data_IF_157796976089
#
_entry.id   IF_157796976089
#
_cell.length_a   1.000
_cell.length_b   1.000
_cell.length_c   1.000
_cell.angle_alpha   90.00
_cell.angle_beta   90.00
_cell.angle_gamma   90.00
#
_symmetry.space_group_name_H-M   'P 1'
#
loop_
_entity.id
_entity.type
_entity.pdbx_description
1 polymer ?
#
# COMPACT_ATOMS: atom_id res chain seq x y z
N UNK A 1 -17.52 6.28 -13.42
CA UNK A 1 -17.46 6.31 -12.14
C UNK A 1 -16.14 7.35 -11.98
N UNK A 2 -16.22 7.94 -10.40
CA UNK A 2 -14.91 9.09 -10.26
C UNK A 2 -13.71 7.82 -10.35
N UNK A 3 -12.88 8.64 -10.33
CA UNK A 3 -11.53 7.81 -10.58
C UNK A 3 -10.69 8.15 -9.05
N UNK A 4 -11.27 7.28 -8.07
CA UNK A 4 -10.56 7.42 -6.92
C UNK A 4 -9.31 7.15 -7.11
N UNK A 5 -8.41 8.42 -6.69
CA UNK A 5 -7.01 8.15 -6.42
C UNK A 5 -6.21 8.19 -5.13
N UNK A 6 -5.50 7.62 -4.65
CA UNK A 6 -4.71 7.26 -3.38
C UNK A 6 -3.49 8.10 -3.24
N UNK A 7 -3.09 8.38 -2.09
CA UNK A 7 -1.64 9.03 -2.64
C UNK A 7 -1.05 8.09 -1.17
N UNK A 8 -0.12 7.50 -0.99
CA UNK A 8 0.84 6.98 0.27
C UNK A 8 1.76 8.14 0.58
N UNK A 9 2.21 8.62 1.76
CA UNK A 9 2.70 9.71 1.95
C UNK A 9 3.62 9.09 3.25
N UNK A 10 5.27 9.18 3.23
CA UNK A 10 5.28 8.90 4.41
C UNK A 10 6.56 10.11 4.78
N UNK A 11 6.43 10.44 6.26
CA UNK A 11 6.88 11.90 6.84
C UNK A 11 7.78 11.11 7.74
N UNK A 12 8.56 12.08 8.27
CA UNK A 12 9.37 12.51 9.43
C UNK A 12 8.46 12.43 10.51
N UNK A 13 8.23 11.72 12.00
CA UNK A 13 7.67 12.03 13.11
C UNK A 13 8.08 13.77 13.59
N UNK A 14 9.01 14.03 13.72
CA UNK A 14 9.90 15.46 13.87
C UNK A 14 8.75 16.80 13.41
N UNK A 15 7.81 16.37 12.54
CA UNK A 15 7.03 17.34 12.19
C UNK A 15 6.19 17.70 13.18
N UNK A 16 5.90 16.79 14.21
CA UNK A 16 4.93 16.68 15.32
C UNK A 16 6.24 17.03 16.73
N UNK A 17 6.24 17.99 18.17
CA UNK A 17 6.72 18.26 18.71
C UNK A 17 7.27 17.06 19.57
N UNK A 18 6.51 16.28 19.98
CA UNK A 18 6.18 14.49 20.23
C UNK A 18 7.22 13.61 19.81
N UNK A 19 7.31 13.81 18.62
CA UNK A 19 7.72 12.63 17.44
C UNK A 19 6.98 11.61 17.87
N UNK A 20 5.94 11.75 18.10
CA UNK A 20 4.76 10.57 17.95
C UNK A 20 3.82 10.67 16.65
N UNK A 21 3.59 9.34 15.95
CA UNK A 21 2.64 8.94 15.00
C UNK A 21 1.61 9.72 14.77
N UNK A 22 0.70 9.45 15.68
CA UNK A 22 -1.13 9.31 15.80
C UNK A 22 -1.12 10.92 15.82
N UNK A 23 0.28 11.82 16.52
CA UNK A 23 -0.12 13.59 16.56
C UNK A 23 0.54 13.88 15.24
N UNK A 24 1.61 13.65 14.32
CA UNK A 24 2.28 14.18 13.16
C UNK A 24 0.84 13.35 12.06
N UNK A 25 0.36 12.56 12.38
CA UNK A 25 -1.16 12.13 11.68
C UNK A 25 -1.91 13.54 11.74
N UNK A 26 -2.50 13.91 13.15
CA UNK A 26 -3.10 14.81 12.70
C UNK A 26 -3.11 16.33 12.78
N UNK A 27 -1.20 16.69 12.83
CA UNK A 27 -1.04 17.72 12.07
C UNK A 27 -1.03 17.80 10.70
N UNK A 28 -0.74 16.90 10.25
CA UNK A 28 -0.80 16.49 8.70
C UNK A 28 -2.45 16.72 8.53
N UNK A 29 -3.70 15.98 9.18
CA UNK A 29 -4.69 16.20 8.81
C UNK A 29 -5.35 17.70 9.28
N UNK A 30 -4.43 18.28 10.12
CA UNK A 30 -4.86 19.79 10.11
C UNK A 30 -4.22 20.53 8.82
N UNK A 31 -3.79 20.20 8.18
CA UNK A 31 -3.10 21.35 7.26
C UNK A 31 -3.64 20.40 5.65
N UNK A 32 -4.19 19.38 5.55
CA UNK A 32 -4.95 18.93 4.59
C UNK A 32 -6.53 18.66 4.41
N UNK A 33 -6.91 20.38 4.07
CA UNK A 33 -8.43 19.84 4.16
C UNK A 33 -9.14 19.05 3.61
N UNK A 34 -10.46 18.53 4.06
CA UNK A 34 -11.18 17.21 3.54
C UNK A 34 -11.42 17.70 2.31
N UNK A 35 -11.67 18.97 1.58
CA UNK A 35 -11.77 19.05 0.01
C UNK A 35 -10.72 18.64 -0.78
N UNK A 36 -9.44 18.13 -0.73
CA UNK A 36 -8.56 17.85 -1.27
C UNK A 36 -8.17 16.20 -0.76
N UNK A 37 -8.57 15.82 0.37
CA UNK A 37 -8.71 14.01 0.10
C UNK A 37 -9.04 14.19 1.91
N UNK A 38 -9.22 12.58 2.16
CA UNK A 38 -9.21 12.25 3.22
C UNK A 38 -7.87 11.56 3.78
N UNK A 39 -7.33 11.42 5.19
CA UNK A 39 -6.37 10.93 5.27
C UNK A 39 -6.14 9.63 6.34
N UNK A 40 -6.24 8.60 6.03
CA UNK A 40 -5.89 7.73 7.05
C UNK A 40 -4.69 7.10 7.60
N UNK A 41 -4.63 6.42 8.36
CA UNK A 41 -3.20 5.86 8.98
C UNK A 41 -2.75 4.41 8.29
N UNK A 42 -1.63 4.31 7.75
CA UNK A 42 -0.90 3.23 7.35
C UNK A 42 0.02 2.84 7.57
N UNK A 43 -0.76 1.53 8.52
CA UNK A 43 0.22 0.93 9.67
C UNK A 43 1.21 -0.59 9.30
N UNK A 44 2.55 0.13 8.68
CA UNK A 44 3.40 -0.59 8.88
C UNK A 44 4.42 -1.13 9.62
N UNK A 45 5.06 -2.69 9.78
CA UNK A 45 6.14 -3.33 10.85
C UNK A 45 7.05 -2.81 10.70
N UNK A 46 8.02 -2.57 11.65
CA UNK A 46 9.33 -2.36 12.12
C UNK A 46 10.01 -3.45 11.14
N UNK A 47 10.56 -3.06 10.12
CA UNK A 47 11.47 -4.27 9.44
C UNK A 47 12.78 -4.13 10.10
N UNK A 48 13.31 -5.43 9.71
CA UNK A 48 14.94 -5.97 9.73
C UNK A 48 15.56 -5.43 8.80
N UNK A 49 16.50 -4.21 9.22
CA UNK A 49 17.22 -3.73 8.16
C UNK A 49 18.35 -4.36 8.84
N UNK A 50 19.39 -4.74 7.46
CA UNK A 50 20.66 -5.10 7.28
C UNK A 50 21.40 -3.93 7.08
N UNK A 51 22.71 -3.74 6.57
CA UNK A 51 23.28 -2.63 6.03
C UNK A 51 22.79 -1.74 4.98
N UNK A 52 23.03 -0.07 4.74
CA UNK A 52 23.08 1.25 4.07
C UNK A 52 23.05 -0.05 2.82
N UNK A 53 24.11 -0.62 2.24
CA UNK A 53 24.15 -0.83 1.00
C UNK A 53 22.98 -1.69 0.44
N UNK A 54 23.12 -2.29 1.26
CA UNK A 54 22.08 -3.96 1.05
C UNK A 54 20.18 -3.23 0.87
N UNK A 55 20.11 -1.91 1.73
CA UNK A 55 19.14 -0.93 1.48
C UNK A 55 18.61 -0.39 0.15
N UNK A 56 19.95 0.00 -0.34
CA UNK A 56 20.16 0.58 -2.04
C UNK A 56 19.53 -0.46 -3.03
N UNK A 57 20.10 -1.23 -2.64
CA UNK A 57 20.01 -3.31 -3.43
C UNK A 57 18.24 -2.83 -3.15
N UNK A 58 17.83 -2.96 -2.11
CA UNK A 58 16.65 -3.70 -1.93
C UNK A 58 15.47 -2.52 -2.47
N UNK A 59 16.13 -1.30 -2.37
CA UNK A 59 14.82 0.01 -2.86
C UNK A 59 14.92 -0.78 -4.53
N UNK A 60 15.99 -0.78 -5.05
CA UNK A 60 15.93 -0.87 -6.30
C UNK A 60 15.09 -2.30 -6.45
N UNK A 61 15.10 -3.43 -5.66
CA UNK A 61 14.45 -4.47 -5.73
C UNK A 61 12.72 -4.90 -5.72
N UNK A 62 12.68 -4.01 -4.63
CA UNK A 62 11.54 -3.27 -4.45
C UNK A 62 10.12 -3.00 -5.95
N UNK A 63 11.20 -2.08 -6.50
CA UNK A 63 10.74 -1.13 -7.61
C UNK A 63 10.57 -1.70 -8.56
N UNK A 64 11.36 -2.93 -8.90
CA UNK A 64 11.24 -4.38 -9.92
C UNK A 64 10.16 -4.96 -9.61
N UNK A 65 10.14 -5.63 -8.29
CA UNK A 65 8.57 -5.96 -8.05
C UNK A 65 7.31 -5.21 -7.80
N UNK A 66 7.16 -3.80 -7.58
CA UNK A 66 6.27 -3.26 -7.71
C UNK A 66 5.47 -3.33 -9.32
N UNK A 67 6.57 -2.95 -10.08
CA UNK A 67 6.22 -3.16 -11.78
C UNK A 67 5.54 -4.20 -11.82
N UNK A 68 6.64 -5.43 -11.59
CA UNK A 68 6.21 -6.57 -12.25
C UNK A 68 4.70 -6.50 -11.38
N UNK A 69 4.06 -6.68 -10.02
CA UNK A 69 2.49 -7.17 -9.48
C UNK A 69 1.94 -6.00 -10.56
N UNK A 70 2.32 -4.86 -10.55
CA UNK A 70 1.19 -4.11 -11.28
C UNK A 70 0.84 -4.46 -13.01
N UNK A 71 1.83 -4.68 -13.12
CA UNK A 71 1.60 -5.15 -14.55
C UNK A 71 0.85 -6.35 -14.60
N UNK A 72 1.28 -7.53 -13.53
CA UNK A 72 -0.12 -8.93 -13.34
C UNK A 72 -1.12 -8.31 -13.00
N UNK A 73 -1.29 -7.26 -12.40
CA UNK A 73 -2.52 -6.59 -11.66
C UNK A 73 -3.42 -6.01 -12.74
N UNK A 74 -3.00 -5.60 -13.39
CA UNK A 74 -3.87 -5.00 -14.93
C UNK A 74 -3.77 -5.64 -15.90
N UNK A 75 -3.27 -6.80 -16.02
CA UNK A 75 -3.78 -7.59 -16.69
C UNK A 75 -4.72 -8.62 -16.56
N UNK A 76 -5.37 -8.94 -15.42
CA UNK A 76 -6.22 -9.57 -14.72
C UNK A 76 -7.23 -8.67 -14.58
N UNK A 77 -7.29 -7.53 -14.50
CA UNK A 77 -8.38 -6.09 -14.36
C UNK A 77 -9.06 -6.17 -15.99
N UNK A 78 -7.67 -6.40 -16.73
CA UNK A 78 -8.36 -6.39 -18.38
C UNK A 78 -8.85 -7.66 -18.68
N UNK A 79 -8.22 -8.58 -18.44
CA UNK A 79 -8.70 -10.20 -18.58
C UNK A 79 -10.44 -10.27 -17.87
N UNK A 80 -10.92 -9.46 -16.51
CA UNK A 80 -11.92 -9.58 -15.80
C UNK A 80 -13.06 -8.39 -16.81
N UNK A 81 -12.32 -7.65 -16.73
CA UNK A 81 -13.06 -6.66 -17.92
C UNK A 81 -13.43 -7.20 -19.20
N UNK A 82 -12.60 -8.40 -19.90
CA UNK A 82 -13.43 -8.50 -21.14
C UNK A 82 -13.93 -9.78 -20.78
N UNK A 83 -14.14 -10.47 -19.47
CA UNK A 83 -15.50 -11.53 -19.49
C UNK A 83 -16.97 -10.89 -18.82
N UNK A 84 -16.56 -9.54 -18.48
CA UNK A 84 -18.01 -8.65 -18.08
C UNK A 84 -18.30 -8.28 -19.05
N UNK A 85 -17.47 -8.17 -20.16
CA UNK A 85 -18.16 -7.27 -21.43
C UNK A 85 -18.07 -5.75 -20.70
N UNK A 86 -16.95 -5.74 -20.50
CA UNK A 86 -17.22 -4.40 -20.04
C UNK A 86 -18.34 -3.44 -18.73
N UNK A 87 -18.70 -4.17 -18.39
CA UNK A 87 -19.85 -3.81 -17.08
C UNK A 87 -19.23 -3.31 -16.33
N UNK A 88 -19.72 -2.22 -15.69
CA UNK A 88 -18.67 -1.76 -14.80
C UNK A 88 -19.05 -2.40 -13.39
N UNK A 89 -20.36 -1.91 -13.02
CA UNK A 89 -21.00 -2.31 -12.14
C UNK A 89 -20.85 -3.84 -11.56
N UNK A 90 -20.88 -4.74 -12.36
CA UNK A 90 -20.02 -6.02 -11.83
C UNK A 90 -18.53 -6.56 -11.72
N UNK A 91 -17.93 -5.46 -12.58
CA UNK A 91 -16.65 -5.33 -12.30
C UNK A 91 -16.11 -4.66 -11.31
N UNK A 92 -16.94 -4.05 -10.17
CA UNK A 92 -17.12 -3.13 -9.43
C UNK A 92 -17.19 -3.94 -8.61
N UNK A 93 -18.02 -5.22 -8.00
CA UNK A 93 -18.76 -6.66 -7.38
C UNK A 93 -17.64 -7.71 -7.22
N UNK A 94 -16.86 -7.27 -8.14
CA UNK A 94 -15.74 -8.49 -8.72
C UNK A 94 -14.19 -8.14 -7.90
N UNK A 95 -14.08 -6.49 -7.78
CA UNK A 95 -12.94 -6.29 -7.30
C UNK A 95 -12.78 -5.70 -5.57
N UNK A 96 -13.23 -7.00 -5.37
CA UNK A 96 -12.90 -7.33 -3.56
C UNK A 96 -11.65 -7.75 -2.87
N UNK A 97 -10.93 -7.32 -2.09
CA UNK A 97 -9.88 -7.62 -1.10
C UNK A 97 -10.35 -8.29 0.22
N UNK A 98 -9.89 -9.76 0.55
CA UNK A 98 -10.78 -10.04 1.93
C UNK A 98 -11.94 -10.02 1.64
N UNK A 99 -12.99 -9.96 0.71
CA UNK A 99 -13.98 -10.27 1.16
C UNK A 99 -14.93 -8.10 1.56
N UNK A 100 -14.12 -7.49 0.87
CA UNK A 100 -14.04 -5.83 1.43
C UNK A 100 -14.14 -4.88 -0.33
N UNK A 101 -14.40 -4.04 -0.08
CA UNK A 101 -13.81 -3.34 -1.33
C UNK A 101 -12.88 -2.24 -1.02
N UNK A 102 -12.43 -2.41 -2.37
CA UNK A 102 -10.47 -2.04 -2.30
C UNK A 102 -10.09 -0.76 -1.35
N UNK A 103 -11.57 0.35 -1.65
CA UNK A 103 -11.49 2.10 -0.84
C UNK A 103 -11.15 1.17 0.72
N UNK A 104 -12.27 0.33 0.96
CA UNK A 104 -12.05 -0.04 2.55
C UNK A 104 -11.35 -1.10 2.97
N UNK A 105 -10.38 -1.85 2.06
CA UNK A 105 -9.13 -2.59 2.68
C UNK A 105 -8.08 -1.25 2.91
N UNK A 106 -7.87 -0.63 1.89
CA UNK A 106 -7.12 0.61 1.77
C UNK A 106 -6.96 1.48 2.94
N UNK A 107 -8.05 1.89 3.41
CA UNK A 107 -8.13 2.57 4.72
C UNK A 107 -8.31 1.99 5.88
N UNK A 108 -7.72 0.32 6.18
CA UNK A 108 -8.09 -0.03 7.42
C UNK A 108 -7.11 -1.50 7.52
N UNK A 109 -5.95 -1.05 6.44
CA UNK A 109 -4.66 -1.67 6.10
C UNK A 109 -3.85 -2.20 7.42
N UNK A 110 -3.90 -3.74 7.52
CA UNK A 110 -2.96 -4.27 8.48
C UNK A 110 -1.63 -5.08 7.54
N UNK A 111 -0.59 -5.23 8.31
CA UNK A 111 0.34 -5.90 7.76
C UNK A 111 -0.13 -7.04 7.88
N UNK A 112 -0.08 -7.99 7.31
CA UNK A 112 0.18 -9.84 7.25
C UNK A 112 0.91 -10.40 7.96
N UNK A 113 1.36 -10.27 9.15
CA UNK A 113 2.34 -10.53 9.86
C UNK A 113 3.11 -12.06 10.36
N UNK A 114 1.86 -12.81 10.35
CA UNK A 114 1.85 -14.30 9.96
C UNK A 114 2.25 -14.58 8.83
N UNK A 115 1.67 -13.87 7.24
CA UNK A 115 2.15 -14.52 5.84
C UNK A 115 3.97 -13.76 6.15
N UNK A 116 3.69 -12.48 6.21
CA UNK A 116 4.58 -11.72 5.78
C UNK A 116 5.50 -11.63 6.88
N UNK A 117 6.39 -12.05 7.87
CA UNK A 117 7.71 -11.85 9.04
C UNK A 117 7.99 -10.53 9.22
N UNK A 118 7.94 -9.76 10.04
CA UNK A 118 8.54 -8.34 10.01
C UNK A 118 10.00 -8.61 10.65
N UNK A 119 10.64 -9.51 11.07
CA UNK A 119 11.45 -9.78 12.00
C UNK A 119 12.21 -10.61 10.61
N UNK A 120 12.30 -11.36 9.80
CA UNK A 120 13.18 -11.54 9.12
C UNK A 120 14.06 -10.54 8.12
N UNK A 121 15.06 -10.58 7.44
CA UNK A 121 15.43 -9.69 6.42
C UNK A 121 14.26 -9.21 5.45
N UNK A 122 14.45 -8.11 4.74
CA UNK A 122 13.96 -7.40 3.79
C UNK A 122 13.60 -8.22 2.62
N UNK A 123 15.29 -8.62 2.69
CA UNK A 123 15.43 -9.63 1.26
C UNK A 123 14.84 -10.69 1.02
N UNK A 124 14.48 -11.45 1.74
CA UNK A 124 13.93 -12.81 2.24
C UNK A 124 12.17 -12.49 2.25
N UNK A 125 11.73 -11.13 2.46
CA UNK A 125 10.24 -10.99 2.30
C UNK A 125 10.24 -10.36 0.28
N UNK A 126 11.06 -9.67 0.19
CA UNK A 126 10.92 -9.80 -1.41
C UNK A 126 11.01 -10.82 -2.01
N UNK A 127 12.30 -11.81 -2.02
CA UNK A 127 12.15 -13.00 -2.25
C UNK A 127 11.07 -14.03 -2.34
N UNK A 128 10.23 -13.99 -1.19
CA UNK A 128 8.97 -14.58 -0.78
C UNK A 128 8.27 -13.93 -1.85
N UNK A 129 7.94 -12.48 -1.97
CA UNK A 129 6.91 -11.92 -2.38
C UNK A 129 7.04 -11.85 -4.43
N UNK A 130 7.95 -12.33 -5.01
CA UNK A 130 8.59 -12.21 -6.41
C UNK A 130 8.01 -13.98 -6.29
N UNK A 131 8.35 -14.78 -5.72
CA UNK A 131 7.76 -16.48 -5.97
C UNK A 131 6.03 -16.42 -6.11
#
# INVERSE_FOLDING_TARGET
>A
MSKSTFCLVSLPTSISPSNDSDEALTALRSVVSNDNGTTYPFSIPSFKIGTLDALVQQADDLQKLEQGCKGVVEKVADSLKNILEGDEDKIADQKNVNDKPVDHYLQSFQWNKVKYRADKPISELVDMLQK
#
